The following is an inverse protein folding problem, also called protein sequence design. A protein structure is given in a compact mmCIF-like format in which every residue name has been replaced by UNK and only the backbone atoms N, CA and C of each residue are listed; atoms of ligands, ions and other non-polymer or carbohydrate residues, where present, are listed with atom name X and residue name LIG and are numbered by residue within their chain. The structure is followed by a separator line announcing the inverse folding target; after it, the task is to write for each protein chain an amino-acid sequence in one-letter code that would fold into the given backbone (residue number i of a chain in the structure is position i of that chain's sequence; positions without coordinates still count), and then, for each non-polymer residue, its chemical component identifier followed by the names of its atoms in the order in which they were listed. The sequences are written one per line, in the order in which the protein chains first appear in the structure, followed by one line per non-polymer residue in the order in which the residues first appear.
data_IF_666123625814
#
_entry.id   IF_666123625814
#
_cell.length_a   1.000
_cell.length_b   1.000
_cell.length_c   1.000
_cell.angle_alpha   90.00
_cell.angle_beta   90.00
_cell.angle_gamma   90.00
#
_symmetry.space_group_name_H-M   'P 1'
#
loop_
_entity.id
_entity.type
_entity.pdbx_description
1 polymer ?
#
# COMPACT_ATOMS: atom_id res chain seq x y z
N UNK A 1 -0.79 4.80 -11.75
CA UNK A 1 -0.91 3.58 -11.36
C UNK A 1 -0.48 2.38 -12.94
N UNK A 2 0.50 1.42 -12.60
CA UNK A 2 0.35 0.49 -13.78
C UNK A 2 -0.79 -0.75 -13.51
N UNK A 3 -0.95 -1.25 -14.48
CA UNK A 3 -2.06 -2.24 -14.70
C UNK A 3 -2.15 -3.34 -13.45
N UNK A 4 -0.72 -3.81 -13.24
CA UNK A 4 -0.24 -4.64 -12.43
C UNK A 4 -0.67 -4.44 -10.74
N UNK A 5 -0.62 -2.97 -10.56
CA UNK A 5 -1.23 -2.50 -9.17
C UNK A 5 -2.66 -2.54 -9.11
N UNK A 6 -3.23 -2.82 -10.10
CA UNK A 6 -5.09 -2.66 -9.86
C UNK A 6 -5.68 -3.88 -10.59
N UNK A 7 -5.28 -4.36 -11.57
CA UNK A 7 -5.73 -5.79 -12.36
C UNK A 7 -4.71 -6.89 -12.04
N UNK A 8 -5.29 -8.25 -12.29
CA UNK A 8 -4.24 -9.48 -12.16
C UNK A 8 -3.36 -9.62 -10.48
N UNK A 9 -2.36 -9.35 -10.62
CA UNK A 9 -1.44 -9.99 -9.58
C UNK A 9 -2.20 -9.03 -8.31
N UNK A 10 -2.45 -7.63 -8.55
CA UNK A 10 -2.56 -6.90 -7.44
C UNK A 10 -1.29 -6.09 -6.39
N UNK A 11 -0.36 -6.26 -7.08
CA UNK A 11 0.80 -5.90 -6.70
C UNK A 11 1.44 -4.17 -6.37
N UNK A 12 1.70 -3.42 -5.72
CA UNK A 12 2.10 -1.83 -6.00
C UNK A 12 3.43 -2.13 -5.09
N UNK A 13 4.43 -1.61 -5.83
CA UNK A 13 5.78 -1.47 -5.66
C UNK A 13 5.86 0.18 -5.60
N UNK A 14 6.47 -0.10 -4.36
CA UNK A 14 6.71 1.56 -3.23
C UNK A 14 7.97 2.34 -3.45
N UNK A 15 8.30 3.74 -3.27
CA UNK A 15 9.25 4.16 -3.51
C UNK A 15 10.20 3.81 -2.46
N UNK A 16 11.54 3.08 -2.78
CA UNK A 16 12.03 2.82 -2.32
C UNK A 16 12.97 3.44 -0.86
N UNK A 17 13.49 4.37 -1.30
CA UNK A 17 13.83 5.33 0.05
C UNK A 17 13.31 5.59 1.05
N UNK A 18 11.71 5.98 0.91
CA UNK A 18 11.08 6.45 1.68
C UNK A 18 10.56 5.35 2.88
N UNK A 19 10.12 4.24 1.90
CA UNK A 19 9.67 2.82 2.92
C UNK A 19 10.95 2.40 3.57
N UNK A 20 12.16 2.27 2.94
CA UNK A 20 13.30 1.47 3.72
C UNK A 20 13.78 2.58 5.26
N UNK A 21 13.60 3.80 4.93
CA UNK A 21 14.00 4.86 6.11
C UNK A 21 12.53 4.82 7.39
N UNK A 22 11.68 4.29 6.87
CA UNK A 22 10.93 4.62 8.09
C UNK A 22 9.94 3.56 8.07
N UNK A 23 9.84 2.07 6.95
CA UNK A 23 9.19 0.64 7.52
C UNK A 23 10.61 0.14 8.52
N UNK A 24 10.16 -0.81 9.39
CA UNK A 24 10.93 -2.20 9.76
C UNK A 24 11.78 -3.05 8.86
N UNK A 25 12.70 -3.75 8.62
CA UNK A 25 13.50 -4.22 8.16
C UNK A 25 13.11 -5.62 7.61
N UNK A 26 11.83 -6.02 8.33
CA UNK A 26 11.01 -7.71 8.26
C UNK A 26 9.46 -7.49 7.50
N UNK A 27 9.13 -8.48 6.74
CA UNK A 27 7.76 -8.29 6.72
C UNK A 27 7.20 -8.01 7.50
N UNK A 28 6.18 -7.14 6.82
CA UNK A 28 4.85 -6.38 8.36
C UNK A 28 3.82 -6.65 7.78
N UNK A 29 2.83 -6.65 8.56
CA UNK A 29 1.47 -5.68 8.02
C UNK A 29 1.44 -4.62 8.62
N UNK A 30 0.60 -3.76 7.46
CA UNK A 30 0.61 -2.29 7.54
C UNK A 30 -0.62 -1.45 7.49
N UNK A 31 -1.13 -0.69 8.04
CA UNK A 31 -2.52 -0.27 8.37
C UNK A 31 -2.43 0.77 7.14
N UNK A 32 -4.03 0.83 6.35
CA UNK A 32 -4.08 1.75 5.09
C UNK A 32 -5.35 2.60 6.17
N UNK A 33 -5.25 3.53 5.83
CA UNK A 33 -6.51 4.07 6.36
C UNK A 33 -7.34 5.50 5.39
N UNK A 34 -8.09 5.41 4.53
CA UNK A 34 -8.86 5.93 3.76
C UNK A 34 -9.29 7.54 4.34
N UNK A 35 -10.45 8.29 3.48
CA UNK A 35 -10.52 9.40 3.27
C UNK A 35 -11.89 9.31 4.86
N UNK A 36 -12.53 8.42 4.74
CA UNK A 36 -13.19 8.02 5.47
C UNK A 36 -13.19 7.08 6.74
N UNK A 37 -11.80 7.37 7.04
CA UNK A 37 -11.16 6.71 8.50
C UNK A 37 -11.31 5.14 8.27
N UNK A 38 -11.32 4.58 7.22
CA UNK A 38 -12.06 3.03 7.20
C UNK A 38 -10.11 2.61 7.55
N UNK A 39 -9.79 1.35 8.06
CA UNK A 39 -8.74 0.34 7.94
C UNK A 39 -8.87 -0.45 7.04
N UNK A 40 -7.90 -0.63 6.15
CA UNK A 40 -7.28 -1.66 5.50
C UNK A 40 -5.92 -2.28 5.52
N UNK A 41 -6.02 -3.50 6.33
CA UNK A 41 -4.40 -4.68 6.41
C UNK A 41 -4.00 -4.70 5.19
N UNK A 42 -2.99 -4.53 5.14
CA UNK A 42 -2.18 -5.02 3.93
C UNK A 42 -0.53 -5.25 4.40
N UNK A 43 -0.05 -6.69 3.49
CA UNK A 43 1.23 -6.79 4.27
C UNK A 43 2.20 -6.50 3.16
N UNK A 44 3.07 -5.36 3.92
CA UNK A 44 4.00 -5.00 3.18
C UNK A 44 5.75 -6.09 3.21
N UNK A 45 6.41 -6.56 2.05
CA UNK A 45 7.54 -7.53 1.55
C UNK A 45 8.79 -6.61 1.16
N UNK A 46 9.38 -6.74 2.33
CA UNK A 46 10.60 -5.80 2.21
C UNK A 46 11.68 -6.27 1.01
N UNK A 47 11.86 -6.98 0.79
CA UNK A 47 12.42 -7.72 -0.24
C UNK A 47 12.38 -7.33 -1.41
N UNK A 48 10.93 -6.81 -1.65
CA UNK A 48 10.34 -6.63 -2.98
C UNK A 48 10.13 -5.20 -2.79
N UNK A 49 10.25 -4.22 -1.63
CA UNK A 49 9.60 -3.19 -1.64
C UNK A 49 8.21 -3.18 -1.66
N UNK A 50 6.88 -3.54 -1.73
CA UNK A 50 6.22 -3.46 -2.12
C UNK A 50 4.91 -4.58 -1.11
N UNK A 51 3.64 -3.73 -1.17
CA UNK A 51 2.68 -4.18 -0.82
C UNK A 51 1.57 -5.39 -1.85
N UNK A 52 1.43 -6.47 -1.00
CA UNK A 52 0.77 -7.92 -1.62
C UNK A 52 -0.42 -8.16 -1.03
N UNK A 53 -0.64 -8.66 -0.38
CA UNK A 53 -1.98 -9.64 0.54
C UNK A 53 -2.56 -8.52 1.03
N UNK A 54 -3.72 -8.06 0.92
CA UNK A 54 -4.67 -7.06 1.06
C UNK A 54 -4.78 -6.11 -0.04
N UNK A 55 -4.20 -5.78 -0.59
CA UNK A 55 -3.98 -5.01 -1.43
C UNK A 55 -5.23 -4.54 -2.16
N UNK A 56 -5.22 -5.63 -3.14
CA UNK A 56 -6.62 -6.19 -3.85
C UNK A 56 -7.81 -5.59 -2.96
N UNK A 57 -7.89 -5.69 -1.86
CA UNK A 57 -9.53 -5.77 -1.16
C UNK A 57 -9.07 -3.99 -1.07
N UNK A 58 -8.07 -3.41 -0.73
CA UNK A 58 -8.07 -1.74 -0.66
C UNK A 58 -8.45 -0.98 -1.93
N UNK A 59 -7.61 -1.76 -2.98
CA UNK A 59 -8.09 -1.01 -4.48
C UNK A 59 -9.22 -1.48 -5.34
N UNK A 60 -10.08 -2.55 -4.89
CA UNK A 60 -11.54 -3.04 -5.51
C UNK A 60 -12.50 -2.22 -4.40
N UNK A 61 -12.46 -2.06 -3.32
CA UNK A 61 -13.07 -0.94 -2.18
C UNK A 61 -13.17 0.09 -3.18
N UNK A 62 -12.16 0.84 -3.07
CA UNK A 62 -11.54 2.60 -3.96
C UNK A 62 -11.87 2.76 -5.16
N UNK A 63 -11.91 1.47 -6.07
CA UNK A 63 -12.34 1.38 -7.63
C UNK A 63 -11.17 1.96 -8.05
N UNK A 64 -9.88 1.38 -7.53
CA UNK A 64 -8.85 2.30 -8.54
C UNK A 64 -8.65 1.78 -9.58
N UNK A 65 -8.15 2.53 -10.53
CA UNK A 65 -7.90 1.86 -12.04
C UNK A 65 -6.23 2.74 -12.44
N UNK A 66 -6.43 2.01 -13.84
CA UNK A 66 -4.59 2.63 -13.84
C UNK A 66 -4.91 4.22 -14.63
N UNK A 67 -3.65 4.53 -14.46
CA UNK A 67 -3.68 6.29 -14.36
C UNK A 67 -3.76 6.68 -13.30
N UNK A 68 -4.39 6.22 -12.40
CA UNK A 68 -4.53 7.18 -10.80
C UNK A 68 -3.30 7.12 -10.02
N UNK A 69 -3.27 8.30 -8.95
CA UNK A 69 -2.53 8.16 -8.19
C UNK A 69 -2.68 8.12 -7.31
N UNK A 70 -2.00 7.73 -6.18
CA UNK A 70 -2.16 7.30 -4.44
C UNK A 70 -0.96 8.34 -3.63
N UNK A 71 -1.55 9.36 -2.79
CA UNK A 71 -0.76 9.90 -1.81
C UNK A 71 -0.52 8.55 -0.14
N UNK A 72 0.42 8.09 0.06
CA UNK A 72 0.56 7.84 1.43
C UNK A 72 1.16 9.05 2.22
N UNK A 73 0.62 8.87 3.38
CA UNK A 73 0.94 9.86 4.66
C UNK A 73 1.22 8.52 5.29
N UNK A 74 2.13 9.27 6.05
CA UNK A 74 3.03 8.19 7.62
C UNK A 74 2.18 9.00 8.77
N UNK A 75 0.84 8.60 9.52
CA UNK A 75 0.52 9.02 10.61
C UNK A 75 0.84 8.44 11.77
N UNK A 76 1.25 7.20 12.11
CA UNK A 76 1.55 6.94 12.90
C UNK A 76 3.05 5.25 12.42
N UNK A 77 3.15 4.71 13.23
CA UNK A 77 4.55 3.27 13.21
C UNK A 77 3.19 2.63 12.11
N UNK A 78 3.81 2.27 11.08
CA UNK A 78 3.07 1.10 10.39
C UNK A 78 1.74 1.15 10.06
N UNK A 79 1.44 3.20 10.17
CA UNK A 79 0.12 3.40 9.74
C UNK A 79 0.05 4.62 9.11
N UNK A 80 -0.71 4.57 7.62
CA UNK A 80 -0.76 5.61 6.89
C UNK A 80 -1.88 6.00 6.11
N UNK A 81 -2.34 6.73 5.65
CA UNK A 81 -3.33 7.67 5.62
C UNK A 81 -3.18 7.95 3.82
N UNK A 82 -4.60 7.40 3.22
CA UNK A 82 -4.43 7.05 1.70
C UNK A 82 -5.21 7.91 0.84
#
# INVERSE_FOLDING_TARGET
MFPSNVSGIFWLALPSKFYASHLPKNDIMITLVDVKDEEYTVKYIVKALAVSVGWKIFAVAHKLTEGYALVFQLVEDVKFKV
#
